data_IF_417290309638
#
_entry.id   IF_417290309638
#
_cell.length_a   1.000
_cell.length_b   1.000
_cell.length_c   1.000
_cell.angle_alpha   90.00
_cell.angle_beta   90.00
_cell.angle_gamma   90.00
#
_symmetry.space_group_name_H-M   'P 1'
#
loop_
_entity.id
_entity.type
_entity.pdbx_description
1 polymer ?
#
# COMPACT_ATOMS: atom_id res chain seq x y z
N UNK A 1 5.31 13.24 22.61
CA UNK A 1 4.83 13.59 21.53
C UNK A 1 4.76 12.34 21.01
N UNK A 2 3.48 12.05 20.69
CA UNK A 2 2.74 11.11 19.91
C UNK A 2 3.16 10.98 18.58
N UNK A 3 3.74 10.93 18.05
CA UNK A 3 3.56 10.47 16.26
C UNK A 3 2.26 10.04 15.86
N UNK A 4 1.33 10.39 15.67
CA UNK A 4 0.03 10.17 15.06
C UNK A 4 -0.21 9.71 14.07
N UNK A 5 0.69 9.08 12.92
CA UNK A 5 1.22 9.38 11.98
C UNK A 5 0.22 7.61 11.32
N UNK A 6 -1.36 7.37 11.99
CA UNK A 6 -1.63 6.35 11.39
C UNK A 6 -2.79 6.84 10.74
N UNK A 7 -2.19 6.68 9.33
CA UNK A 7 -3.15 6.60 8.32
C UNK A 7 -4.12 6.12 8.45
N UNK A 8 -5.42 6.16 7.92
CA UNK A 8 -7.20 5.37 8.06
C UNK A 8 -6.39 4.74 7.19
N UNK A 9 -7.17 2.91 7.64
CA UNK A 9 -6.59 2.18 6.98
C UNK A 9 -7.51 1.97 5.21
N UNK A 10 -7.21 1.77 4.52
CA UNK A 10 -7.73 1.95 3.06
C UNK A 10 -7.86 0.70 2.36
N UNK A 11 -8.55 0.39 1.84
CA UNK A 11 -9.03 -0.74 0.97
C UNK A 11 -8.03 -0.98 -0.23
N UNK A 12 -7.55 -1.87 -0.61
CA UNK A 12 -6.83 -2.46 -1.51
C UNK A 12 -7.55 -1.95 -3.02
N UNK A 13 -8.55 -1.77 -3.43
CA UNK A 13 -9.47 -1.20 -4.40
C UNK A 13 -8.82 0.63 -4.41
N UNK A 14 -8.83 0.80 -3.58
CA UNK A 14 -8.65 2.44 -3.25
C UNK A 14 -6.93 2.63 -3.19
N UNK A 15 -5.68 2.01 -3.06
CA UNK A 15 -4.72 2.12 -3.55
C UNK A 15 -4.52 2.04 -4.88
N UNK A 16 -5.26 0.73 -5.41
CA UNK A 16 -5.25 0.53 -6.80
C UNK A 16 -5.10 1.94 -7.73
N UNK A 17 -5.48 2.62 -7.83
CA UNK A 17 -6.07 3.82 -8.32
C UNK A 17 -4.78 4.64 -8.38
N UNK A 18 -4.44 5.03 -7.23
CA UNK A 18 -2.94 5.46 -7.10
C UNK A 18 -1.53 4.96 -7.37
N UNK A 19 -1.66 3.76 -7.13
CA UNK A 19 -0.70 2.95 -7.55
C UNK A 19 -0.67 3.05 -9.39
N UNK A 20 -1.69 2.73 -10.09
CA UNK A 20 -2.26 3.00 -11.94
C UNK A 20 -1.29 4.19 -11.85
N UNK A 21 -1.64 5.32 -11.31
CA UNK A 21 -1.73 7.02 -11.77
C UNK A 21 0.28 7.15 -11.40
N UNK A 22 0.76 6.24 -10.90
CA UNK A 22 2.16 6.21 -10.65
C UNK A 22 2.99 5.06 -11.43
N UNK A 23 2.58 4.49 -12.37
CA UNK A 23 2.73 3.55 -13.15
C UNK A 23 2.77 4.08 -14.32
N UNK A 24 1.77 5.09 -14.78
CA UNK A 24 1.64 5.98 -15.86
C UNK A 24 2.81 7.15 -15.95
N UNK A 25 2.92 7.43 -15.01
CA UNK A 25 3.73 8.71 -14.54
C UNK A 25 5.61 8.31 -15.10
N UNK A 26 5.88 6.87 -14.46
CA UNK A 26 7.22 6.15 -14.82
C UNK A 26 7.01 5.78 -16.40
N UNK A 27 5.81 6.00 -16.99
CA UNK A 27 5.90 5.28 -18.41
C UNK A 27 6.18 3.32 -18.56
N UNK A 28 5.61 3.09 -17.37
CA UNK A 28 5.37 1.64 -17.00
C UNK A 28 4.21 1.03 -17.30
N UNK A 29 3.92 -0.12 -17.58
CA UNK A 29 2.09 -0.89 -17.46
C UNK A 29 1.70 -0.88 -15.92
N UNK A 30 0.75 -0.61 -15.73
CA UNK A 30 0.45 -1.25 -14.04
C UNK A 30 0.49 -2.52 -14.40
N UNK A 31 0.74 -3.28 -13.27
CA UNK A 31 0.32 -4.77 -13.00
C UNK A 31 -1.57 -4.71 -12.75
N UNK A 32 -1.62 -6.20 -12.74
CA UNK A 32 -3.50 -6.73 -12.25
C UNK A 32 -3.34 -6.26 -11.04
N UNK A 33 -4.46 -5.76 -10.55
CA UNK A 33 -5.23 -5.72 -8.84
C UNK A 33 -4.57 -6.92 -8.11
N UNK A 34 -4.39 -7.86 -9.34
CA UNK A 34 -4.74 -9.28 -8.22
C UNK A 34 -2.45 -9.34 -7.78
N UNK A 35 -1.82 -8.84 -8.52
CA UNK A 35 -0.42 -9.04 -8.18
C UNK A 35 0.00 -7.70 -7.22
N UNK A 36 -1.09 -6.38 -7.27
CA UNK A 36 -1.11 -5.78 -6.09
C UNK A 36 -1.24 -6.18 -5.02
N UNK A 37 -2.54 -7.01 -4.92
CA UNK A 37 -2.32 -7.82 -3.37
C UNK A 37 -1.14 -8.87 -2.84
N UNK A 38 -0.59 -9.36 -3.64
CA UNK A 38 0.37 -10.58 -3.34
C UNK A 38 1.58 -9.41 -2.84
N UNK A 39 1.53 -8.44 -3.49
CA UNK A 39 2.94 -7.13 -3.08
C UNK A 39 2.26 -6.44 -1.83
N UNK A 40 1.28 -6.31 -0.95
CA UNK A 40 0.23 -6.02 -0.06
C UNK A 40 0.37 -7.04 0.82
N UNK A 41 0.36 -8.60 0.33
CA UNK A 41 0.88 -9.52 1.65
C UNK A 41 2.35 -9.79 1.69
N UNK A 42 3.33 -9.55 0.68
CA UNK A 42 4.28 -9.51 1.12
C UNK A 42 4.64 -8.35 1.80
N UNK A 43 4.48 -6.88 1.35
CA UNK A 43 5.00 -5.83 2.68
C UNK A 43 4.11 -5.95 4.06
N UNK A 44 3.50 -6.93 4.09
CA UNK A 44 2.55 -7.16 5.46
C UNK A 44 3.59 -8.71 6.20
N UNK A 45 3.93 -9.56 5.57
CA UNK A 45 4.92 -10.18 5.90
C UNK A 45 6.60 -9.42 6.79
N UNK A 46 6.89 -8.38 6.00
CA UNK A 46 7.83 -7.50 6.29
C UNK A 46 7.50 -6.62 6.80
N UNK A 47 6.04 -6.35 7.92
CA UNK A 47 6.21 -5.71 9.01
C UNK A 47 6.12 -3.80 8.44
N UNK A 48 5.87 -4.02 6.94
CA UNK A 48 6.00 -2.20 6.65
C UNK A 48 4.23 -2.00 6.76
N UNK A 49 3.50 -2.95 6.21
CA UNK A 49 2.29 -2.28 6.29
C UNK A 49 1.65 -3.85 7.60
N UNK A 50 0.30 -3.53 7.75
CA UNK A 50 -0.56 -4.00 8.00
C UNK A 50 -2.04 -4.36 7.63
N UNK A 51 -2.90 -5.55 7.27
CA UNK A 51 -3.97 -5.59 6.93
C UNK A 51 -4.85 -6.57 7.72
N UNK A 52 -6.30 -6.26 7.70
CA UNK A 52 -7.22 -6.56 8.17
C UNK A 52 -8.37 -6.72 7.59
N UNK A 53 -8.82 -7.74 7.75
CA UNK A 53 -10.53 -7.90 6.91
C UNK A 53 -11.25 -7.94 7.56
N UNK A 54 -12.30 -7.07 6.12
CA UNK A 54 -13.60 -6.33 7.28
C UNK A 54 -14.74 -7.11 6.30
N UNK A 55 -15.59 -7.51 6.97
CA UNK A 55 -16.72 -7.91 6.06
C UNK A 55 -18.18 -7.34 6.99
N UNK A 56 -18.58 -6.44 5.64
CA UNK A 56 -19.49 -5.19 5.94
C UNK A 56 -21.02 -6.33 5.75
N UNK A 57 -20.87 -7.72 5.75
CA UNK A 57 -21.97 -8.58 5.44
C UNK A 57 -22.35 -8.84 4.04
N UNK A 58 -24.21 -9.31 3.59
CA UNK A 58 -24.55 -9.59 2.50
C UNK A 58 -24.19 -8.74 1.40
N UNK A 59 -24.68 -7.40 1.70
CA UNK A 59 -24.16 -6.68 0.21
C UNK A 59 -23.25 -5.65 0.92
N UNK A 60 -22.43 -5.62 1.43
CA UNK A 60 -21.01 -4.74 1.35
C UNK A 60 -19.54 -5.94 1.25
N UNK A 61 -19.77 -6.98 1.05
CA UNK A 61 -18.97 -8.10 0.96
C UNK A 61 -17.70 -8.20 1.65
N UNK A 62 -16.68 -8.82 1.54
CA UNK A 62 -15.18 -8.69 2.43
C UNK A 62 -14.21 -8.07 1.06
N UNK A 63 -13.61 -7.50 2.12
CA UNK A 63 -12.20 -6.88 1.72
C UNK A 63 -11.21 -6.84 2.77
N UNK A 64 -10.30 -6.60 1.95
CA UNK A 64 -9.02 -6.17 2.89
C UNK A 64 -8.73 -4.58 2.82
N UNK A 65 -8.76 -3.89 4.26
CA UNK A 65 -8.03 -2.41 4.46
C UNK A 65 -6.87 -3.38 5.02
N UNK A 66 -5.92 -1.72 4.64
CA UNK A 66 -4.22 -2.05 4.77
C UNK A 66 -4.09 -0.56 5.48
N UNK A 67 -3.17 -0.69 6.53
CA UNK A 67 -2.43 0.90 7.22
C UNK A 67 -0.77 0.42 7.40
N UNK A 68 -0.10 1.58 7.30
CA UNK A 68 1.18 1.38 7.17
C UNK A 68 1.29 1.39 9.06
N UNK A 69 2.94 0.32 9.05
CA UNK A 69 2.64 -0.23 10.42
C UNK A 69 4.36 0.75 10.99
N UNK A 70 4.97 1.40 10.00
CA UNK A 70 5.95 2.21 9.93
C UNK A 70 5.74 3.79 9.41
N UNK A 71 6.57 4.53 10.35
CA UNK A 71 5.95 6.33 9.73
C UNK A 71 6.19 6.25 8.40
N UNK A 72 5.14 7.15 8.03
CA UNK A 72 5.62 7.60 6.47
C UNK A 72 6.84 8.27 6.47
N UNK A 73 7.84 9.10 7.52
CA UNK A 73 9.24 9.32 7.05
C UNK A 73 10.23 8.37 6.97
N UNK A 74 9.72 6.85 7.41
CA UNK A 74 10.83 5.95 7.41
C UNK A 74 11.14 5.12 6.28
N UNK A 75 8.99 5.36 5.66
CA UNK A 75 9.00 4.51 4.45
C UNK A 75 9.53 5.39 3.03
N UNK A 76 9.44 7.16 3.67
CA UNK A 76 10.25 7.62 1.98
C UNK A 76 11.78 7.39 2.12
N UNK A 77 12.41 7.70 3.18
CA UNK A 77 13.69 7.77 3.10
C UNK A 77 14.21 6.33 2.79
N UNK A 78 13.25 5.62 3.22
CA UNK A 78 14.23 3.61 2.74
C UNK A 78 14.08 3.72 0.91
N UNK A 79 12.40 4.65 0.23
CA UNK A 79 12.23 4.60 -0.87
C UNK A 79 13.14 5.95 -1.70
N UNK A 80 13.75 6.92 -0.99
CA UNK A 80 14.83 7.73 -2.00
C UNK A 80 16.05 6.83 -2.04
N UNK A 81 16.69 5.99 -0.85
CA UNK A 81 17.90 5.09 -1.39
C UNK A 81 18.03 4.33 -2.73
N UNK A 82 16.55 3.89 -2.38
CA UNK A 82 16.42 3.07 -3.94
C UNK A 82 16.34 3.88 -5.24
N UNK A 83 15.26 4.72 -5.21
CA UNK A 83 15.02 5.78 -6.35
C UNK A 83 16.59 6.21 -6.47
N UNK A 84 17.40 6.72 -5.86
CA UNK A 84 18.07 7.23 -6.35
C UNK A 84 19.33 6.68 -6.99
N UNK A 85 19.37 5.18 -6.74
CA UNK A 85 20.23 4.22 -7.50
C UNK A 85 20.02 4.57 -9.04
N UNK A 86 19.09 4.54 -9.64
CA UNK A 86 19.07 4.51 -10.98
C UNK A 86 19.50 6.37 -11.84
N UNK A 87 20.73 6.06 -11.84
CA UNK A 87 21.50 6.86 -12.70
C UNK A 87 22.75 6.07 -13.32
#
# INVERSE_FOLDING_TARGET
>A
MVEQDQSEPVRTRDIYEPYEMVCEKEGQGPVPNRAVREYLSELETLGIVSSTEVNRGLDGGVYKEHSLDQPVSAVKAGLSEFVDTTE
#
